data_IF_008331208845
#
_entry.id   IF_008331208845
#
_cell.length_a   1.000
_cell.length_b   1.000
_cell.length_c   1.000
_cell.angle_alpha   90.00
_cell.angle_beta   90.00
_cell.angle_gamma   90.00
#
_symmetry.space_group_name_H-M   'P 1'
#
loop_
_entity.id
_entity.type
_entity.pdbx_description
1 polymer ?
#
# COMPACT_ATOMS: atom_id res chain seq x y z
N UNK A 1 2.40 -8.98 11.42
CA UNK A 1 3.22 -9.17 10.17
C UNK A 1 3.76 -8.00 9.60
N UNK A 2 4.11 -7.44 8.66
CA UNK A 2 4.81 -6.04 8.81
C UNK A 2 3.95 -5.65 7.34
N UNK A 3 3.75 -4.22 6.95
CA UNK A 3 3.64 -3.88 5.58
C UNK A 3 4.38 -2.79 4.89
N UNK A 4 4.55 -2.75 3.71
CA UNK A 4 5.59 -1.72 2.84
C UNK A 4 4.73 -1.62 2.05
N UNK A 5 4.98 -0.06 1.57
CA UNK A 5 3.95 0.46 0.16
C UNK A 5 4.99 1.49 -0.59
N UNK A 6 5.79 0.21 -1.69
CA UNK A 6 6.87 1.08 -2.16
C UNK A 6 6.27 1.64 -3.94
N UNK A 7 6.50 2.99 -4.11
CA UNK A 7 6.30 3.32 -5.72
C UNK A 7 7.01 2.69 -6.41
N UNK A 8 6.33 2.71 -7.56
CA UNK A 8 7.10 1.87 -8.93
C UNK A 8 7.04 2.99 -9.87
N UNK A 9 7.77 3.99 -10.21
CA UNK A 9 7.57 5.04 -11.39
C UNK A 9 7.70 4.36 -12.49
N UNK A 10 6.80 5.22 -13.84
CA UNK A 10 6.79 4.48 -15.26
C UNK A 10 6.41 5.40 -15.91
N UNK A 11 7.08 6.27 -16.85
CA UNK A 11 6.56 7.66 -17.98
C UNK A 11 6.30 6.43 -19.13
N UNK A 12 5.86 5.23 -19.17
CA UNK A 12 5.43 4.47 -20.67
C UNK A 12 3.69 4.58 -20.45
N UNK A 13 3.70 4.90 -21.87
CA UNK A 13 2.12 5.52 -22.51
C UNK A 13 1.15 4.13 -22.30
N UNK A 14 2.14 2.89 -21.94
CA UNK A 14 1.18 1.79 -22.30
C UNK A 14 1.14 1.15 -20.85
N UNK A 15 1.14 1.77 -19.82
CA UNK A 15 0.78 1.13 -18.35
C UNK A 15 -0.30 2.05 -17.92
N UNK A 16 -0.88 2.04 -18.15
CA UNK A 16 -2.49 2.23 -17.72
C UNK A 16 -3.07 2.54 -16.07
N UNK A 17 -2.41 1.47 -15.41
CA UNK A 17 -2.00 1.73 -13.81
C UNK A 17 -0.88 2.76 -13.27
N UNK A 18 -0.47 3.50 -14.33
CA UNK A 18 1.12 4.03 -13.77
C UNK A 18 -0.09 5.80 -13.96
N UNK A 19 -0.85 6.07 -13.26
CA UNK A 19 -1.58 7.02 -12.83
C UNK A 19 -0.63 8.18 -11.89
N UNK A 20 -0.81 9.17 -11.98
CA UNK A 20 -0.53 10.38 -11.14
C UNK A 20 -0.62 10.19 -9.75
N UNK A 21 0.49 9.62 -8.77
CA UNK A 21 0.44 9.74 -7.55
C UNK A 21 1.39 10.45 -6.92
N UNK A 22 1.25 10.96 -5.83
CA UNK A 22 1.86 11.81 -4.90
C UNK A 22 2.94 11.09 -4.04
N UNK A 23 4.32 11.29 -4.69
CA UNK A 23 5.27 10.58 -3.60
C UNK A 23 5.86 11.48 -2.56
N UNK A 24 6.74 11.16 -1.71
CA UNK A 24 6.93 11.29 -0.57
C UNK A 24 7.63 12.54 -0.44
N UNK A 25 8.32 13.41 -1.86
CA UNK A 25 8.49 15.07 -2.45
C UNK A 25 7.64 16.28 -2.49
N UNK A 26 6.37 15.53 -2.97
CA UNK A 26 5.51 15.95 -2.95
C UNK A 26 5.43 16.06 -4.98
N UNK A 27 6.01 15.42 -5.57
CA UNK A 27 5.95 15.26 -7.01
C UNK A 27 5.13 14.76 -7.74
N UNK A 28 4.32 14.78 -8.33
CA UNK A 28 3.17 14.08 -8.90
C UNK A 28 3.94 13.45 -10.35
N UNK A 29 4.15 11.98 -10.05
CA UNK A 29 4.99 11.45 -11.17
C UNK A 29 3.53 10.37 -11.70
N UNK A 30 3.53 9.98 -12.66
CA UNK A 30 3.09 8.73 -12.94
C UNK A 30 3.73 7.33 -12.09
N UNK A 31 2.72 6.72 -11.65
CA UNK A 31 3.43 5.76 -10.58
C UNK A 31 2.42 4.48 -10.49
N UNK A 32 2.95 3.59 -10.15
CA UNK A 32 1.71 2.10 -9.57
C UNK A 32 2.80 2.07 -8.05
N UNK A 33 1.05 1.84 -7.32
CA UNK A 33 1.84 1.48 -5.98
C UNK A 33 1.88 -0.20 -5.54
N UNK A 34 3.33 -0.50 -4.88
CA UNK A 34 3.06 -1.88 -4.97
C UNK A 34 2.81 -2.00 -3.17
N UNK A 35 1.92 -2.34 -2.58
CA UNK A 35 1.70 -3.31 -1.47
C UNK A 35 2.27 -4.67 -0.99
N UNK A 36 3.07 -4.52 -0.03
CA UNK A 36 3.86 -5.57 0.14
C UNK A 36 3.11 -6.18 1.65
N UNK A 37 2.65 -7.75 1.37
CA UNK A 37 2.50 -8.01 3.68
C UNK A 37 3.66 -9.20 3.29
N UNK A 38 4.51 -8.84 4.31
CA UNK A 38 5.63 -9.77 4.73
C UNK A 38 5.05 -10.98 6.50
N UNK A 39 5.50 -11.96 6.24
CA UNK A 39 5.53 -12.54 7.44
C UNK A 39 6.94 -12.73 8.04
N UNK A 40 6.43 -12.08 9.45
CA UNK A 40 7.66 -11.77 10.36
C UNK A 40 8.13 -13.28 10.74
N UNK A 41 7.42 -14.16 11.34
CA UNK A 41 7.57 -15.26 11.47
C UNK A 41 8.26 -16.42 10.51
N UNK A 42 7.47 -16.39 9.36
CA UNK A 42 7.82 -16.95 8.48
C UNK A 42 8.75 -16.29 7.25
N UNK A 43 9.51 -15.27 7.72
CA UNK A 43 10.17 -14.57 6.81
C UNK A 43 10.37 -14.51 5.48
N UNK A 44 9.18 -14.37 4.87
CA UNK A 44 8.84 -14.40 3.49
C UNK A 44 7.79 -13.20 3.29
N UNK A 45 7.90 -12.79 1.85
CA UNK A 45 6.35 -12.41 1.15
C UNK A 45 5.84 -12.79 1.72
N UNK A 46 4.11 -12.87 1.81
CA UNK A 46 2.96 -13.69 1.91
C UNK A 46 1.79 -13.13 1.14
N UNK A 47 1.90 -12.11 0.70
CA UNK A 47 1.05 -11.13 -0.16
C UNK A 47 1.68 -9.76 -0.58
N UNK A 48 1.24 -9.88 -1.98
CA UNK A 48 1.41 -8.36 -2.87
C UNK A 48 -0.37 -8.14 -3.54
N UNK A 49 0.26 -6.27 -3.83
CA UNK A 49 -0.93 -6.21 -4.61
C UNK A 49 -0.43 -5.24 -5.19
N UNK A 50 -0.77 -5.12 -6.56
CA UNK A 50 -0.03 -3.59 -7.16
C UNK A 50 -1.62 -2.54 -7.56
N UNK A 51 -2.17 -1.46 -6.92
CA UNK A 51 -2.96 -0.40 -7.32
C UNK A 51 -2.27 0.41 -7.88
N UNK A 52 -3.44 1.41 -8.58
CA UNK A 52 -3.16 2.46 -9.36
C UNK A 52 -2.52 3.55 -8.41
N UNK A 53 -1.21 4.35 -9.19
CA UNK A 53 -0.85 5.28 -8.50
C UNK A 53 -1.63 6.56 -7.49
N UNK A 54 -2.46 6.97 -8.04
CA UNK A 54 -3.33 7.59 -7.44
C UNK A 54 -4.22 7.06 -6.50
N UNK A 55 -3.83 5.92 -6.05
CA UNK A 55 -4.96 5.18 -4.93
C UNK A 55 -3.65 4.84 -3.58
N UNK A 56 -4.27 6.04 -2.86
CA UNK A 56 -4.17 5.94 -1.60
C UNK A 56 -4.35 5.47 -0.80
N UNK A 57 -5.85 4.87 -0.73
CA UNK A 57 -6.50 4.39 0.67
C UNK A 57 -5.36 3.09 1.11
N UNK A 58 -5.69 2.82 2.75
CA UNK A 58 -5.32 1.70 3.39
C UNK A 58 -7.26 0.95 3.44
N UNK A 59 -7.42 1.66 3.48
CA UNK A 59 -9.22 1.26 3.09
C UNK A 59 -9.01 -0.83 2.42
N UNK A 60 -8.28 -0.15 1.28
CA UNK A 60 -7.84 -1.25 0.13
C UNK A 60 -7.06 -2.53 0.70
N UNK A 61 -6.60 -1.88 1.68
CA UNK A 61 -5.35 -2.99 2.38
C UNK A 61 -6.22 -3.56 3.77
N UNK A 62 -6.84 -2.86 4.72
CA UNK A 62 -8.06 -3.73 5.14
C UNK A 62 -9.02 -4.48 4.57
N UNK A 63 -9.79 -4.45 3.58
CA UNK A 63 -10.07 -5.07 2.85
C UNK A 63 -9.48 -6.26 2.57
N UNK A 64 -8.28 -6.15 1.82
CA UNK A 64 -7.62 -6.99 1.28
C UNK A 64 -7.20 -8.31 2.34
N UNK A 65 -7.46 -7.49 3.52
CA UNK A 65 -6.49 -8.50 4.94
C UNK A 65 -7.91 -9.09 5.64
N UNK A 66 -9.11 -8.29 5.24
CA UNK A 66 -10.09 -8.96 5.93
C UNK A 66 -10.63 -10.23 4.88
N UNK A 67 -10.65 -10.19 3.56
CA UNK A 67 -10.69 -11.59 2.38
C UNK A 67 -9.26 -12.55 2.78
N UNK A 68 -8.33 -12.19 3.07
CA UNK A 68 -7.24 -13.22 3.37
C UNK A 68 -7.82 -14.19 4.83
N UNK A 69 -8.58 -13.58 6.05
CA UNK A 69 -8.73 -14.53 7.05
C UNK A 69 -7.72 -14.25 7.90
N UNK A 70 -6.41 -13.53 7.58
CA UNK A 70 -5.85 -13.37 8.59
C UNK A 70 -6.03 -12.67 9.79
N UNK A 71 -5.75 -13.35 10.97
CA UNK A 71 -5.66 -13.28 12.84
C UNK A 71 -4.06 -12.00 12.94
N UNK A 72 -4.08 -11.53 14.30
CA UNK A 72 -3.05 -11.42 14.91
C UNK A 72 -2.09 -10.13 13.66
N UNK A 73 -2.71 -8.94 13.33
CA UNK A 73 -1.57 -8.16 12.29
C UNK A 73 -1.32 -7.28 13.05
N UNK A 74 -0.04 -7.25 12.96
CA UNK A 74 0.68 -5.58 13.00
C UNK A 74 1.19 -4.95 12.17
N UNK A 75 0.80 -3.79 11.82
CA UNK A 75 0.85 -3.15 10.79
C UNK A 75 2.20 -2.26 11.12
N UNK A 76 2.86 -2.08 10.43
CA UNK A 76 3.98 -0.50 10.55
C UNK A 76 4.00 -0.26 9.07
N UNK A 77 3.87 0.79 9.16
CA UNK A 77 3.39 1.93 7.69
C UNK A 77 4.46 2.31 7.96
N UNK A 78 5.08 3.49 7.05
CA UNK A 78 5.90 4.16 6.80
C UNK A 78 5.12 5.92 7.27
N UNK A 79 5.57 6.83 7.73
CA UNK A 79 5.27 7.95 8.23
C UNK A 79 4.41 8.62 7.23
N UNK A 80 4.20 8.22 5.78
CA UNK A 80 3.33 8.37 4.38
C UNK A 80 2.07 7.85 4.86
N UNK A 81 1.65 6.76 5.28
CA UNK A 81 0.93 6.33 6.09
C UNK A 81 -0.15 7.17 6.91
N UNK A 82 0.69 7.74 7.95
CA UNK A 82 -0.19 8.58 8.60
C UNK A 82 -0.91 9.41 8.57
N UNK A 83 -2.28 9.61 7.80
CA UNK A 83 -3.57 10.15 7.96
C UNK A 83 -4.13 10.12 9.18
N UNK A 84 -4.94 11.28 9.80
CA UNK A 84 -6.11 10.84 10.32
C UNK A 84 -7.68 10.04 9.92
N UNK A 85 -7.40 9.85 8.33
CA UNK A 85 -8.52 9.19 7.70
C UNK A 85 -7.90 7.82 7.97
N UNK A 86 -6.61 7.24 7.39
CA UNK A 86 -6.29 5.91 7.86
C UNK A 86 -6.36 5.34 9.07
N UNK A 87 -5.90 6.11 10.17
CA UNK A 87 -5.94 5.63 11.17
C UNK A 87 -7.46 5.77 11.99
N UNK A 88 -8.24 6.09 11.42
CA UNK A 88 -9.79 5.96 11.80
C UNK A 88 -10.46 4.89 11.68
N UNK A 89 -9.93 4.34 10.34
CA UNK A 89 -10.50 3.32 9.44
C UNK A 89 -9.83 2.00 9.84
N UNK A 90 -8.46 1.92 10.50
CA UNK A 90 -7.71 0.99 10.73
C UNK A 90 -8.00 0.62 12.50
N UNK A 91 -8.95 1.22 13.43
CA UNK A 91 -9.15 1.55 14.73
C UNK A 91 -10.71 1.17 14.89
N UNK A 92 -11.11 0.82 13.63
CA UNK A 92 -12.78 0.87 14.01
C UNK A 92 -12.76 -0.95 13.44
#
# INVERSE_FOLDING_TARGET
>A
MAVDLTHIFSLSENVISATLGRNSEQNYLPQINLFLLFSLDQMKPIFYRLVPGSIRDVSSLLLSMEESKVRDIILVGDKGFYSADNIYELDT
#
